data_IF_130108254242
#
_entry.id   IF_130108254242
#
_cell.length_a   1.000
_cell.length_b   1.000
_cell.length_c   1.000
_cell.angle_alpha   90.00
_cell.angle_beta   90.00
_cell.angle_gamma   90.00
#
_symmetry.space_group_name_H-M   'P 1'
#
loop_
_entity.id
_entity.type
_entity.pdbx_description
1 polymer ?
#
# COMPACT_ATOMS: atom_id res chain seq x y z
N UNK A 1 13.42 9.16 -6.60
CA UNK A 1 13.37 10.72 -5.99
C UNK A 1 13.34 11.96 -6.40
N UNK A 2 12.01 12.15 -7.69
CA UNK A 2 12.40 13.03 -8.80
C UNK A 2 10.90 13.56 -8.79
N UNK A 3 10.24 14.60 -8.44
CA UNK A 3 9.01 15.77 -8.89
C UNK A 3 8.07 15.82 -7.89
N UNK A 4 7.53 14.62 -6.43
CA UNK A 4 6.50 15.02 -6.28
C UNK A 4 6.46 15.98 -4.74
N UNK A 5 7.93 16.14 -4.34
CA UNK A 5 8.41 16.72 -3.00
C UNK A 5 8.66 17.89 -3.35
N UNK A 6 9.10 18.23 -4.62
CA UNK A 6 9.20 19.66 -5.14
C UNK A 6 7.73 20.61 -5.29
N UNK A 7 6.80 19.44 -5.97
CA UNK A 7 5.01 19.79 -6.23
C UNK A 7 4.43 20.18 -4.58
N UNK A 8 4.98 19.39 -3.42
CA UNK A 8 4.43 19.46 -2.27
C UNK A 8 4.70 20.56 -2.00
N UNK A 9 5.89 21.36 -1.70
CA UNK A 9 6.48 22.57 -1.33
C UNK A 9 6.08 23.56 -2.12
N UNK A 10 6.02 23.51 -3.16
CA UNK A 10 5.59 24.74 -4.14
C UNK A 10 3.97 24.99 -4.44
N UNK A 11 3.47 23.56 -4.24
CA UNK A 11 1.60 23.83 -3.88
C UNK A 11 0.97 24.06 -2.59
N UNK A 12 2.03 23.75 -1.56
CA UNK A 12 1.77 24.45 -0.13
C UNK A 12 1.13 25.92 0.47
N UNK A 13 1.66 26.57 -0.65
CA UNK A 13 1.11 28.27 -0.19
C UNK A 13 0.20 28.06 -0.76
N UNK A 14 -0.90 27.27 -1.68
CA UNK A 14 -1.96 27.46 -2.06
C UNK A 14 -2.97 27.39 -0.74
N UNK A 15 -4.17 28.25 -1.08
CA UNK A 15 -5.55 28.30 0.01
C UNK A 15 -6.00 26.30 0.00
N UNK A 16 -6.12 25.98 -1.49
CA UNK A 16 -6.72 24.61 -1.36
C UNK A 16 -5.75 23.49 -1.66
N UNK A 17 -4.31 23.55 -1.29
CA UNK A 17 -3.30 22.49 -0.70
C UNK A 17 -3.30 21.23 -0.06
N UNK A 18 -4.37 21.38 1.23
CA UNK A 18 -5.00 20.19 1.48
C UNK A 18 -6.07 19.48 0.99
N UNK A 19 -6.56 19.93 0.38
CA UNK A 19 -7.94 19.33 -0.59
C UNK A 19 -7.07 18.68 -1.38
N UNK A 20 -6.23 19.01 -2.37
CA UNK A 20 -5.00 18.62 -3.45
C UNK A 20 -4.38 16.88 -2.43
N UNK A 21 -4.14 17.48 -1.68
CA UNK A 21 -3.49 16.32 -0.93
C UNK A 21 -3.80 15.61 -0.77
N UNK A 22 -4.87 15.53 0.03
CA UNK A 22 -6.11 14.17 0.30
C UNK A 22 -6.52 13.32 -1.29
N UNK A 23 -6.53 14.37 -2.28
CA UNK A 23 -7.10 13.98 -3.49
C UNK A 23 -5.88 12.95 -3.96
N UNK A 24 -4.74 13.40 -3.58
CA UNK A 24 -3.37 12.72 -4.42
C UNK A 24 -3.15 11.34 -3.55
N UNK A 25 -3.44 11.31 -2.16
CA UNK A 25 -3.59 10.07 -1.20
C UNK A 25 -4.82 9.28 -1.72
N UNK A 26 -6.06 9.42 -2.08
CA UNK A 26 -7.16 8.62 -2.77
C UNK A 26 -7.05 7.78 -3.72
N UNK A 27 -6.20 9.29 -4.62
CA UNK A 27 -5.89 7.83 -5.98
C UNK A 27 -4.43 7.18 -5.84
N UNK A 28 -3.63 7.84 -5.37
CA UNK A 28 -2.37 6.80 -4.80
C UNK A 28 -2.96 5.42 -4.52
N UNK A 29 -3.69 5.11 -3.24
CA UNK A 29 -4.47 4.02 -2.70
C UNK A 29 -4.85 3.57 -4.20
N UNK A 30 -5.83 4.18 -4.35
CA UNK A 30 -7.17 3.62 -5.38
C UNK A 30 -5.65 2.43 -6.71
N UNK A 31 -4.79 3.59 -6.76
CA UNK A 31 -4.00 2.56 -8.19
C UNK A 31 -2.75 1.82 -7.50
N UNK A 32 -2.37 2.01 -6.02
CA UNK A 32 -1.63 0.87 -5.46
C UNK A 32 -2.28 -0.46 -5.51
N UNK A 33 -3.87 -0.38 -4.66
CA UNK A 33 -4.70 -1.38 -5.03
C UNK A 33 -4.75 -1.77 -5.90
N UNK A 34 -5.47 -1.54 -7.00
CA UNK A 34 -5.44 -1.97 -8.32
C UNK A 34 -3.54 -2.84 -9.21
N UNK A 35 -2.86 -1.82 -8.47
CA UNK A 35 -1.40 -2.70 -8.99
C UNK A 35 -1.46 -4.24 -7.73
N UNK A 36 -1.60 -3.84 -6.72
CA UNK A 36 -1.58 -4.84 -5.83
C UNK A 36 -2.45 -6.34 -5.92
N UNK A 37 -3.69 -6.00 -6.32
CA UNK A 37 -4.89 -6.87 -6.77
C UNK A 37 -4.46 -7.50 -8.27
N UNK A 38 -4.25 -6.80 -9.55
CA UNK A 38 -3.33 -6.70 -10.87
C UNK A 38 -2.07 -7.98 -10.56
N UNK A 39 -1.28 -7.58 -9.71
CA UNK A 39 -0.05 -8.71 -9.86
C UNK A 39 -0.64 -9.78 -9.27
N UNK A 40 -1.38 -9.98 -8.12
CA UNK A 40 -1.54 -11.01 -7.21
C UNK A 40 -2.32 -12.10 -8.16
N UNK A 41 -3.50 -11.65 -8.46
CA UNK A 41 -4.15 -12.31 -9.71
C UNK A 41 -3.25 -13.11 -10.89
N UNK A 42 -2.74 -12.17 -11.23
CA UNK A 42 -1.36 -12.77 -12.45
C UNK A 42 -0.39 -13.42 -12.03
N UNK A 43 0.05 -13.90 -10.85
CA UNK A 43 0.75 -13.95 -10.12
C UNK A 43 1.45 -15.48 -10.79
N UNK A 44 0.60 -16.66 -11.25
CA UNK A 44 0.74 -17.88 -11.90
C UNK A 44 1.53 -17.99 -13.06
N UNK A 45 1.12 -16.72 -13.94
CA UNK A 45 2.02 -16.57 -14.89
C UNK A 45 3.13 -15.57 -14.95
N UNK A 46 3.44 -14.46 -13.81
CA UNK A 46 4.40 -13.72 -13.64
C UNK A 46 5.57 -14.63 -13.02
N UNK A 47 5.24 -15.58 -12.43
CA UNK A 47 6.70 -16.41 -11.55
C UNK A 47 7.47 -17.19 -12.74
N UNK A 48 7.00 -17.31 -14.02
CA UNK A 48 8.02 -17.58 -14.81
C UNK A 48 9.09 -16.83 -15.14
N UNK A 49 8.97 -15.50 -14.93
CA UNK A 49 9.95 -14.56 -15.17
C UNK A 49 10.97 -14.50 -13.75
N UNK A 50 10.66 -15.20 -13.02
CA UNK A 50 11.63 -15.41 -11.88
C UNK A 50 12.35 -17.21 -12.03
N UNK A 51 13.18 -16.82 -12.51
CA UNK A 51 13.88 -18.33 -12.81
C UNK A 51 15.10 -18.95 -12.09
N UNK A 52 14.66 -19.65 -11.56
CA UNK A 52 16.14 -20.45 -10.28
C UNK A 52 17.47 -20.63 -11.46
N UNK A 53 18.14 -21.40 -11.14
CA UNK A 53 19.37 -21.97 -11.71
C UNK A 53 19.38 -23.50 -11.88
N UNK A 54 18.69 -23.72 -11.53
CA UNK A 54 18.10 -25.51 -11.05
C UNK A 54 16.62 -25.53 -10.11
N UNK A 55 16.51 -26.64 -10.65
CA UNK A 55 15.30 -27.08 -10.16
C UNK A 55 14.47 -26.97 -8.75
N UNK A 56 15.92 -27.06 -7.68
CA UNK A 56 15.34 -27.02 -6.61
C UNK A 56 15.32 -25.31 -6.07
N UNK A 57 16.09 -24.25 -5.96
CA UNK A 57 15.88 -23.29 -6.46
C UNK A 57 15.01 -22.42 -6.98
N UNK A 58 14.43 -22.97 -8.17
CA UNK A 58 13.09 -22.65 -8.93
C UNK A 58 11.72 -23.18 -8.03
N UNK A 59 11.95 -24.29 -7.21
CA UNK A 59 10.70 -24.80 -6.15
C UNK A 59 10.69 -23.55 -4.89
N UNK A 60 11.96 -23.42 -4.41
CA UNK A 60 12.17 -22.66 -3.06
C UNK A 60 11.48 -20.94 -3.87
N UNK A 61 11.63 -20.55 -5.20
CA UNK A 61 10.94 -19.08 -5.47
C UNK A 61 9.91 -19.26 -5.59
N UNK A 62 9.39 -20.49 -5.73
CA UNK A 62 8.10 -20.04 -6.39
C UNK A 62 7.07 -20.95 -4.64
N UNK A 63 7.79 -21.33 -3.74
CA UNK A 63 7.21 -21.79 -2.43
C UNK A 63 6.76 -20.48 -1.27
N UNK A 64 7.57 -19.26 -2.29
CA UNK A 64 7.19 -17.56 -1.65
C UNK A 64 6.15 -17.06 -2.17
N UNK A 65 5.70 -18.05 -3.04
CA UNK A 65 4.15 -16.89 -4.09
C UNK A 65 3.33 -16.81 -3.43
N UNK A 66 2.43 -17.67 -2.29
CA UNK A 66 1.58 -17.19 -1.40
C UNK A 66 1.66 -16.47 -0.50
N UNK A 67 2.39 -15.88 0.16
CA UNK A 67 3.31 -14.66 1.03
C UNK A 67 3.16 -12.95 -0.20
N UNK A 68 3.09 -12.99 -1.65
CA UNK A 68 3.25 -11.93 -2.64
C UNK A 68 2.07 -10.88 -2.13
N UNK A 69 0.32 -11.75 -1.36
CA UNK A 69 -0.37 -10.19 -1.52
C UNK A 69 -0.08 -9.74 -0.33
N UNK A 70 0.82 -10.46 0.60
CA UNK A 70 0.44 -9.76 2.01
C UNK A 70 2.15 -8.52 1.75
N UNK A 71 2.65 -8.73 0.80
CA UNK A 71 3.79 -8.50 0.86
C UNK A 71 3.78 -7.25 -0.32
N UNK A 72 2.92 -7.00 -0.88
CA UNK A 72 2.30 -6.07 -1.99
C UNK A 72 1.00 -5.38 -1.00
N UNK A 73 0.41 -5.56 -0.12
CA UNK A 73 -0.36 -4.71 0.77
C UNK A 73 0.68 -4.09 1.88
N UNK A 74 2.12 -4.74 2.38
CA UNK A 74 3.19 -3.93 2.86
C UNK A 74 3.78 -2.65 1.87
N UNK A 75 3.89 -2.41 0.44
CA UNK A 75 3.94 -1.55 -0.36
C UNK A 75 2.89 -0.82 -0.19
N UNK A 76 1.69 -0.95 0.13
CA UNK A 76 0.11 -0.09 -0.14
C UNK A 76 1.06 0.89 1.09
N UNK A 77 0.84 0.28 2.50
CA UNK A 77 0.76 0.80 3.56
C UNK A 77 2.28 1.74 3.51
N UNK A 78 3.41 1.26 3.22
CA UNK A 78 4.86 2.15 3.18
C UNK A 78 4.36 3.34 1.79
N UNK A 79 3.63 2.91 0.69
CA UNK A 79 3.14 4.04 -0.52
C UNK A 79 2.24 5.18 0.62
N UNK A 80 1.25 4.71 1.64
CA UNK A 80 0.38 5.63 2.50
C UNK A 80 1.26 6.37 3.55
N UNK A 81 2.13 5.84 4.15
CA UNK A 81 3.32 6.33 5.29
C UNK A 81 3.91 7.74 4.54
N UNK A 82 4.62 7.24 2.98
CA UNK A 82 5.68 8.11 2.67
C UNK A 82 4.62 9.35 2.11
N UNK A 83 3.08 9.22 2.19
CA UNK A 83 2.19 10.23 1.49
C UNK A 83 1.80 11.32 3.01
N UNK A 84 1.55 10.51 3.85
CA UNK A 84 1.35 11.09 5.13
C UNK A 84 2.65 12.05 5.28
N UNK A 85 3.89 10.97 5.25
CA UNK A 85 5.21 12.07 5.86
C UNK A 85 5.29 13.18 5.47
N UNK A 86 5.00 13.66 4.27
CA UNK A 86 4.59 15.38 3.99
C UNK A 86 4.20 16.15 5.06
N UNK A 87 3.21 16.16 5.73
CA UNK A 87 2.89 17.11 6.85
C UNK A 87 4.24 17.41 7.53
N UNK A 88 4.48 16.82 8.13
CA UNK A 88 6.29 16.96 9.40
C UNK A 88 7.57 18.24 8.44
N UNK A 89 6.68 17.42 7.27
CA UNK A 89 8.14 18.02 6.48
C UNK A 89 7.89 19.47 6.12
N UNK A 90 6.52 19.75 5.53
CA UNK A 90 5.82 21.01 5.53
C UNK A 90 5.45 22.57 6.19
N UNK A 91 5.50 21.54 7.32
CA UNK A 91 5.62 22.01 9.10
C UNK A 91 7.14 22.24 9.64
N UNK A 92 7.88 21.50 9.33
CA UNK A 92 8.68 22.07 9.95
C UNK A 92 9.66 21.00 10.96
N UNK A 93 8.42 20.10 11.25
CA UNK A 93 8.65 19.23 12.46
C UNK A 93 9.05 18.23 12.41
N UNK A 94 10.35 17.79 11.82
CA UNK A 94 10.70 16.63 10.98
C UNK A 94 11.54 15.59 12.13
N UNK A 95 11.48 16.18 13.18
CA UNK A 95 11.38 15.55 14.60
C UNK A 95 10.54 14.09 14.85
N UNK A 96 9.30 14.61 14.18
CA UNK A 96 8.44 13.24 14.14
C UNK A 96 8.53 12.31 13.13
N UNK A 97 9.14 12.68 12.43
CA UNK A 97 9.55 11.62 11.32
C UNK A 97 10.54 10.79 12.11
N UNK A 98 11.71 11.10 12.81
CA UNK A 98 12.33 10.33 13.77
C UNK A 98 11.80 9.64 14.64
N UNK A 99 10.39 10.06 15.36
CA UNK A 99 9.92 9.51 16.54
C UNK A 99 9.17 8.07 15.90
N UNK A 100 8.31 8.39 14.51
CA UNK A 100 7.75 7.23 13.59
C UNK A 100 8.32 6.64 13.29
N UNK A 101 9.47 6.64 12.42
CA UNK A 101 10.70 5.64 12.16
C UNK A 101 11.87 4.60 13.14
N UNK A 102 11.51 5.52 14.32
CA UNK A 102 12.30 5.10 14.95
C UNK A 102 11.28 3.87 16.41
N UNK A 103 10.25 4.36 16.19
CA UNK A 103 9.08 3.39 16.85
C UNK A 103 8.92 1.80 15.74
N UNK A 104 8.65 2.55 14.52
CA UNK A 104 8.91 1.47 13.43
C UNK A 104 10.06 0.31 13.75
N UNK A 105 10.86 0.99 13.73
CA UNK A 105 12.22 -0.02 13.98
C UNK A 105 12.16 -0.53 15.00
N UNK A 106 11.61 -0.73 16.10
CA UNK A 106 11.83 -0.84 17.23
C UNK A 106 10.88 -1.77 17.36
N UNK A 107 9.69 -1.91 16.94
CA UNK A 107 8.67 -2.64 16.47
C UNK A 107 9.35 -4.10 15.70
N UNK A 108 9.96 -3.33 14.65
CA UNK A 108 10.60 -4.17 13.69
C UNK A 108 11.63 -5.64 14.13
N UNK A 109 12.52 -4.83 15.05
CA UNK A 109 13.73 -5.29 15.75
C UNK A 109 13.18 -6.43 16.96
N UNK A 110 11.86 -6.17 17.96
CA UNK A 110 11.34 -6.94 18.86
C UNK A 110 11.11 -7.88 17.86
N UNK A 111 10.24 -7.79 17.24
CA UNK A 111 9.14 -8.35 16.19
C UNK A 111 9.44 -9.69 15.76
N UNK A 112 10.98 -9.29 15.11
CA UNK A 112 11.34 -10.50 13.97
C UNK A 112 12.69 -11.56 15.16
N UNK A 113 12.65 -10.63 16.18
CA UNK A 113 13.74 -11.95 17.08
C UNK A 113 12.81 -12.71 17.42
N UNK A 114 11.56 -12.19 17.81
CA UNK A 114 10.35 -13.37 18.33
C UNK A 114 9.67 -14.09 17.38
N UNK A 115 9.67 -13.43 16.26
CA UNK A 115 8.50 -14.16 14.75
C UNK A 115 9.61 -15.36 13.79
N UNK A 116 11.02 -14.66 13.75
CA UNK A 116 11.56 -15.23 12.35
C UNK A 116 12.12 -16.67 12.99
N UNK A 117 12.08 -17.13 14.44
CA UNK A 117 12.30 -18.15 15.14
C UNK A 117 10.98 -19.36 14.64
N UNK A 118 10.15 -19.03 14.81
CA UNK A 118 9.00 -19.46 14.86
C UNK A 118 8.44 -19.83 13.34
N UNK A 119 8.14 -18.42 12.50
CA UNK A 119 7.40 -18.55 11.35
C UNK A 119 8.34 -18.19 10.18
N UNK A 120 9.92 -18.50 10.71
CA UNK A 120 10.45 -18.02 9.68
C UNK A 120 10.49 -16.80 9.00
N UNK A 121 10.61 -16.60 7.03
CA UNK A 121 10.40 -15.67 6.54
C UNK A 121 9.00 -14.60 6.39
N UNK A 122 8.07 -15.61 7.11
CA UNK A 122 6.43 -15.48 6.55
C UNK A 122 6.48 -14.42 7.77
N UNK A 123 7.25 -14.91 8.96
CA UNK A 123 7.29 -13.94 9.95
C UNK A 123 7.95 -12.79 9.60
N UNK A 124 9.06 -12.16 9.21
CA UNK A 124 9.42 -11.15 8.43
C UNK A 124 8.48 -10.29 7.97
N UNK A 125 7.59 -10.86 6.78
CA UNK A 125 6.82 -10.05 6.28
C UNK A 125 5.26 -9.59 7.32
N UNK A 126 4.79 -10.52 7.75
CA UNK A 126 3.94 -9.90 8.74
C UNK A 126 4.16 -8.63 9.86
N UNK A 127 5.85 -8.86 10.72
CA UNK A 127 6.62 -7.77 11.62
C UNK A 127 6.66 -6.44 10.44
N UNK A 128 6.90 -6.70 9.45
CA UNK A 128 6.42 -5.49 8.27
C UNK A 128 5.47 -4.85 7.98
N UNK A 129 4.31 -5.69 7.99
CA UNK A 129 3.17 -5.10 7.56
C UNK A 129 2.56 -4.44 8.86
N UNK A 130 2.93 -5.29 10.41
CA UNK A 130 2.46 -4.08 11.83
C UNK A 130 3.60 -2.72 11.73
N UNK A 131 4.60 -3.34 11.47
CA UNK A 131 5.28 -1.76 11.89
C UNK A 131 5.36 -0.84 10.55
N UNK A 132 4.69 -1.18 9.62
CA UNK A 132 3.84 -0.11 8.61
C UNK A 132 2.65 0.64 9.08
N UNK A 133 2.01 -0.53 9.19
CA UNK A 133 0.41 -0.21 9.92
C UNK A 133 0.81 0.48 11.13
N UNK A 134 1.85 0.83 11.78
CA UNK A 134 1.56 1.32 13.05
C UNK A 134 2.12 2.67 13.10
N UNK A 135 3.56 2.98 11.84
CA UNK A 135 3.72 4.34 11.22
C UNK A 135 2.60 4.73 10.53
N UNK A 136 1.82 4.17 9.97
CA UNK A 136 0.94 5.02 8.99
C UNK A 136 -0.17 5.52 10.27
N UNK A 137 -0.60 4.69 11.14
CA UNK A 137 -1.57 5.03 12.12
C UNK A 137 -1.06 5.88 13.06
N UNK A 138 0.30 6.34 13.35
CA UNK A 138 0.86 7.12 14.30
C UNK A 138 1.08 8.88 13.12
N UNK A 139 1.34 8.36 11.86
CA UNK A 139 1.53 9.50 11.14
C UNK A 139 0.38 10.18 10.46
N UNK A 140 -0.73 9.52 10.80
CA UNK A 140 -1.94 10.16 10.62
C UNK A 140 -2.99 10.52 11.48
N UNK A 141 -2.35 10.02 12.60
CA UNK A 141 -2.98 10.82 14.15
C UNK A 141 -2.38 11.80 14.48
N UNK A 142 -1.06 11.85 14.40
CA UNK A 142 -0.25 13.43 14.40
C UNK A 142 -0.24 14.24 13.53
N UNK A 143 -0.57 14.09 12.24
CA UNK A 143 -0.82 14.69 11.05
C UNK A 143 -2.25 15.44 11.18
N UNK A 144 -3.05 14.43 11.80
CA UNK A 144 -4.20 15.13 12.12
C UNK A 144 -4.90 16.16 13.07
N UNK A 145 -3.75 16.18 14.20
CA UNK A 145 -3.58 16.88 14.86
C UNK A 145 -2.87 18.72 14.75
N UNK A 146 -1.68 17.87 13.78
CA UNK A 146 -0.74 19.33 13.41
C UNK A 146 -1.09 19.82 12.61
N UNK A 147 -1.58 19.02 11.30
CA UNK A 147 -1.70 19.95 10.48
C UNK A 147 -3.22 18.98 9.38
N UNK A 148 -4.10 19.70 9.87
CA UNK A 148 -5.29 18.41 9.75
C UNK A 148 -5.68 18.56 8.15
N UNK A 149 -5.70 17.59 7.19
CA UNK A 149 -5.96 17.54 5.96
C UNK A 149 -7.18 16.35 5.74
N UNK A 150 -7.91 16.96 4.99
CA UNK A 150 -9.08 16.46 5.04
C UNK A 150 -9.32 14.77 4.27
N UNK A 151 -8.11 13.94 4.79
CA UNK A 151 -8.55 12.35 4.47
C UNK A 151 -9.97 12.00 4.24
N UNK A 152 -10.25 11.08 2.95
CA UNK A 152 -11.14 10.60 2.80
C UNK A 152 -10.88 8.67 3.17
N UNK A 153 -10.63 9.07 4.81
CA UNK A 153 -9.98 7.65 5.46
C UNK A 153 -10.98 6.40 4.90
N UNK A 154 -12.71 6.35 5.62
CA UNK A 154 -13.64 5.27 5.47
C UNK A 154 -13.61 4.73 3.70
N UNK A 155 -13.35 5.73 2.29
CA UNK A 155 -13.51 5.35 1.18
C UNK A 155 -11.78 4.56 1.02
N UNK A 156 -10.70 5.25 1.01
CA UNK A 156 -9.72 4.37 0.67
C UNK A 156 -9.32 3.11 2.02
N UNK A 157 -9.53 2.82 3.15
CA UNK A 157 -10.03 2.18 4.09
C UNK A 157 -10.40 0.54 3.19
N UNK A 158 -11.82 1.49 2.76
CA UNK A 158 -13.30 0.13 2.26
C UNK A 158 -12.24 -0.15 0.30
N UNK A 159 -11.35 0.52 0.27
CA UNK A 159 -10.86 0.20 -1.42
C UNK A 159 -9.89 -0.98 -0.59
N UNK A 160 -8.49 -0.25 0.51
CA UNK A 160 -7.78 -1.78 0.53
C UNK A 160 -8.33 -2.48 1.57
N UNK A 161 -9.26 -2.27 1.89
CA UNK A 161 -9.94 -4.04 2.41
C UNK A 161 -10.83 -5.08 1.96
N UNK A 162 -11.81 -4.39 0.82
CA UNK A 162 -12.17 -5.03 -0.59
C UNK A 162 -10.97 -5.42 -1.36
N UNK A 163 -9.94 -5.03 -1.54
CA UNK A 163 -8.96 -5.61 -2.35
C UNK A 163 -8.23 -6.77 -1.71
N UNK A 164 -7.98 -6.55 -0.67
CA UNK A 164 -7.00 -7.48 -0.01
C UNK A 164 -7.87 -8.93 0.27
N UNK A 165 -9.31 -8.20 0.22
CA UNK A 165 -10.37 -9.35 0.35
C UNK A 165 -10.17 -10.51 -0.93
N UNK A 166 -10.12 -9.70 -2.21
CA UNK A 166 -10.23 -10.22 -3.37
C UNK A 166 -8.86 -11.18 -3.70
N UNK A 167 -7.75 -10.19 -3.29
CA UNK A 167 -6.47 -10.83 -2.94
C UNK A 167 -6.62 -12.72 -2.49
N UNK A 168 -7.44 -12.58 -1.38
CA UNK A 168 -7.69 -13.44 -0.42
C UNK A 168 -8.42 -14.39 -1.17
N UNK A 169 -9.85 -14.66 -1.69
CA UNK A 169 -10.61 -14.68 -2.48
C UNK A 169 -10.07 -15.87 -3.37
N UNK A 170 -8.83 -14.80 -3.96
CA UNK A 170 -8.26 -15.96 -5.41
C UNK A 170 -7.06 -16.85 -4.92
N UNK A 171 -6.34 -16.72 -3.83
CA UNK A 171 -6.09 -17.54 -3.29
C UNK A 171 -6.44 -18.50 -2.31
N UNK A 172 -7.04 -18.49 -1.84
CA UNK A 172 -7.79 -19.25 -0.89
C UNK A 172 -8.77 -20.07 -1.01
N UNK A 173 -9.76 -19.36 -1.96
CA UNK A 173 -10.73 -20.21 -2.59
C UNK A 173 -10.96 -20.60 -4.34
N UNK A 174 -9.92 -19.81 -5.31
CA UNK A 174 -9.59 -20.25 -6.81
C UNK A 174 -8.37 -20.76 -7.01
N UNK A 175 -7.79 -20.91 -5.82
CA UNK A 175 -6.12 -21.98 -6.24
C UNK A 175 -5.49 -21.09 -7.02
N UNK A 176 -5.37 -20.14 -7.17
CA UNK A 176 -4.95 -18.96 -8.34
C UNK A 176 -4.90 -18.96 -9.51
N UNK A 177 -6.66 -19.41 -10.15
CA UNK A 177 -7.30 -19.34 -11.38
C UNK A 177 -6.91 -18.70 -11.75
N UNK A 178 -5.99 -18.00 -12.52
CA UNK A 178 -6.00 -16.98 -13.63
C UNK A 178 -7.01 -16.28 -14.71
N UNK A 179 -7.83 -17.38 -15.11
CA UNK A 179 -8.88 -16.88 -15.67
C UNK A 179 -10.18 -16.11 -14.41
N UNK A 180 -10.38 -16.88 -13.44
CA UNK A 180 -11.40 -15.95 -12.38
C UNK A 180 -10.76 -14.79 -11.99
N UNK A 181 -9.37 -15.20 -11.98
CA UNK A 181 -8.73 -14.14 -11.19
C UNK A 181 -8.92 -12.47 -11.95
N UNK A 182 -8.69 -13.14 -13.46
CA UNK A 182 -8.78 -11.85 -14.19
C UNK A 182 -10.22 -10.99 -14.03
N UNK A 183 -11.60 -12.20 -14.08
CA UNK A 183 -12.65 -11.86 -14.18
C UNK A 183 -12.87 -11.02 -13.02
N UNK A 184 -12.53 -11.25 -11.83
CA UNK A 184 -12.75 -10.36 -10.00
C UNK A 184 -12.07 -8.77 -10.32
N UNK A 185 -10.71 -9.23 -11.09
CA UNK A 185 -10.12 -7.74 -10.72
C UNK A 185 -10.51 -7.01 -12.03
N UNK A 186 -11.20 -7.86 -13.08
CA UNK A 186 -12.07 -6.57 -14.48
C UNK A 186 -12.95 -6.11 -13.21
N UNK A 187 -13.86 -7.00 -12.75
CA UNK A 187 -15.52 -6.45 -11.61
C UNK A 187 -14.89 -5.26 -11.27
N UNK A 188 -13.50 -5.82 -9.68
CA UNK A 188 -12.91 -4.66 -9.00
C UNK A 188 -12.42 -3.31 -10.12
N UNK A 189 -12.08 -3.42 -10.62
CA UNK A 189 -11.47 -2.28 -11.65
C UNK A 189 -12.29 -1.26 -12.22
N UNK A 190 -13.48 -2.24 -12.82
CA UNK A 190 -14.94 -1.34 -13.90
C UNK A 190 -15.74 -0.82 -12.23
N UNK A 191 -15.98 -1.30 -11.25
CA UNK A 191 -16.40 -0.86 -10.29
C UNK A 191 -16.27 0.21 -9.54
N UNK A 192 -14.34 0.25 -9.50
CA UNK A 192 -13.55 1.30 -8.94
C UNK A 192 -13.93 2.58 -9.95
N UNK A 193 -13.41 2.26 -11.22
CA UNK A 193 -13.79 2.78 -12.38
C UNK A 193 -15.08 3.99 -12.17
N UNK A 194 -16.11 2.79 -12.06
CA UNK A 194 -17.87 3.41 -12.00
C UNK A 194 -18.12 4.90 -11.16
N UNK A 195 -17.39 4.37 -9.73
CA UNK A 195 -17.58 5.15 -8.35
C UNK A 195 -16.79 6.06 -8.83
N UNK A 196 -15.56 6.30 -9.31
CA UNK A 196 -14.71 7.30 -9.42
C UNK A 196 -15.23 8.36 -10.56
N UNK A 197 -15.58 7.82 -11.60
CA UNK A 197 -16.05 8.49 -13.09
C UNK A 197 -16.18 9.98 -12.72
N UNK A 198 -17.45 10.15 -11.92
CA UNK A 198 -17.66 11.59 -11.65
C UNK A 198 -16.34 12.90 -10.93
N UNK A 199 -15.83 11.99 -10.26
CA UNK A 199 -14.44 12.93 -9.62
C UNK A 199 -13.40 12.85 -10.68
N UNK A 200 -13.26 11.79 -11.51
CA UNK A 200 -12.39 12.02 -12.33
C UNK A 200 -12.39 12.75 -14.01
N UNK A 201 -14.12 12.89 -14.16
CA UNK A 201 -14.43 13.88 -15.41
C UNK A 201 -14.69 14.93 -14.63
N UNK A 202 -14.98 15.33 -13.23
CA UNK A 202 -14.56 16.82 -12.88
C UNK A 202 -13.12 17.25 -12.99
N UNK A 203 -12.08 16.72 -12.93
CA UNK A 203 -10.45 16.87 -12.85
C UNK A 203 -10.52 17.17 -14.24
N UNK A 204 -10.69 16.08 -15.31
CA UNK A 204 -10.21 16.49 -16.61
C UNK A 204 -11.40 17.24 -17.95
N UNK A 205 -12.08 18.20 -16.97
CA UNK A 205 -12.89 19.69 -17.15
C UNK A 205 -12.33 20.71 -16.50
N UNK A 206 -10.61 20.76 -16.08
CA UNK A 206 -9.97 21.87 -15.22
C UNK A 206 -8.99 21.87 -16.22
#
# INVERSE_FOLDING_TARGET
RLGAEPFFFSYAKNENARRVYALIMDYFIIAMVLVMVGISVNIEWLKYFIEGKDAEQQALYWSGLHIVPILLLNYVLLGIYMNLSVWYKLTDQTRFGLYISGIGAIVTLVLNVILIPRYSYVGAVWVTTLAYGIMVMLSYLWGQQRYPIPYRVGKNLTYILIGAGVCWLMFDVFDRHVVIGNLLFVVFAGMTFFLERKALFALLKK
#
